data_IF_448083109228
#
_entry.id   IF_448083109228
#
_cell.length_a   1.000
_cell.length_b   1.000
_cell.length_c   1.000
_cell.angle_alpha   90.00
_cell.angle_beta   90.00
_cell.angle_gamma   90.00
#
_symmetry.space_group_name_H-M   'P 1'
#
loop_
_entity.id
_entity.type
_entity.pdbx_description
1 polymer ?
#
# COMPACT_ATOMS: atom_id res chain seq x y z
N UNK A 1 20.76 -36.67 -72.18
CA UNK A 1 19.30 -37.58 -72.94
C UNK A 1 18.79 -37.63 -70.96
N UNK A 2 17.86 -37.40 -71.28
CA UNK A 2 16.43 -38.32 -71.10
C UNK A 2 16.41 -39.89 -70.45
N UNK A 3 15.36 -40.69 -69.64
CA UNK A 3 14.05 -40.04 -68.96
C UNK A 3 13.97 -41.22 -68.07
N UNK A 4 12.74 -40.45 -67.23
CA UNK A 4 11.79 -41.93 -66.55
C UNK A 4 12.09 -42.87 -65.80
N UNK A 5 11.71 -43.68 -64.87
CA UNK A 5 9.71 -43.31 -64.36
C UNK A 5 9.82 -44.05 -63.23
N UNK A 6 9.04 -43.70 -62.57
CA UNK A 6 7.88 -43.98 -61.13
C UNK A 6 7.83 -45.70 -61.64
N UNK A 7 7.39 -46.31 -60.49
CA UNK A 7 5.89 -46.59 -59.99
C UNK A 7 5.98 -47.61 -58.32
N UNK A 8 5.01 -47.49 -57.39
CA UNK A 8 5.01 -47.87 -56.33
C UNK A 8 5.15 -49.72 -55.87
N UNK A 9 5.38 -50.19 -54.96
CA UNK A 9 4.60 -51.43 -54.31
C UNK A 9 5.08 -51.17 -53.29
N UNK A 10 3.65 -50.76 -51.57
CA UNK A 10 3.16 -51.20 -50.55
C UNK A 10 3.54 -52.14 -49.35
N UNK A 11 3.86 -51.55 -48.33
CA UNK A 11 3.36 -52.26 -46.88
C UNK A 11 4.23 -53.18 -46.55
N UNK A 12 5.04 -52.97 -45.53
CA UNK A 12 4.99 -53.75 -44.48
C UNK A 12 5.03 -53.84 -42.87
N UNK A 13 4.45 -53.14 -42.21
CA UNK A 13 4.15 -53.87 -40.60
C UNK A 13 4.98 -53.03 -39.73
N UNK A 14 4.77 -51.88 -39.00
CA UNK A 14 4.37 -52.13 -37.50
C UNK A 14 4.91 -52.70 -36.52
N UNK A 15 5.96 -51.66 -35.34
CA UNK A 15 6.95 -52.00 -34.05
C UNK A 15 7.66 -51.32 -33.94
N UNK A 16 7.17 -49.87 -33.59
CA UNK A 16 7.82 -49.11 -32.68
C UNK A 16 7.30 -48.23 -31.83
N UNK A 17 6.35 -48.91 -31.02
CA UNK A 17 5.16 -47.90 -30.10
C UNK A 17 5.54 -48.51 -29.08
N UNK A 18 6.88 -48.55 -28.21
CA UNK A 18 7.11 -48.49 -26.61
C UNK A 18 8.27 -48.87 -26.20
N UNK A 19 8.71 -46.96 -25.58
CA UNK A 19 9.94 -47.29 -24.49
C UNK A 19 9.63 -45.68 -24.19
N UNK A 20 8.60 -44.94 -24.07
CA UNK A 20 9.20 -43.69 -23.27
C UNK A 20 8.97 -44.44 -22.23
N UNK A 21 10.22 -44.21 -21.02
CA UNK A 21 9.82 -44.50 -19.56
C UNK A 21 8.70 -43.72 -19.16
N UNK A 22 7.32 -44.75 -18.69
CA UNK A 22 6.50 -44.11 -17.69
C UNK A 22 6.76 -42.87 -17.06
N UNK A 23 7.08 -41.89 -16.74
CA UNK A 23 7.23 -40.60 -16.14
C UNK A 23 6.43 -41.49 -14.87
N UNK A 24 7.92 -41.84 -13.79
CA UNK A 24 7.29 -42.19 -12.47
C UNK A 24 6.74 -41.57 -12.02
N UNK A 25 5.76 -41.31 -11.67
CA UNK A 25 5.14 -40.22 -10.62
C UNK A 25 5.88 -40.06 -9.64
N UNK A 26 6.28 -38.62 -9.52
CA UNK A 26 7.49 -38.30 -8.33
C UNK A 26 7.04 -39.12 -6.92
N UNK A 27 7.62 -40.40 -6.76
CA UNK A 27 7.29 -40.60 -5.56
C UNK A 27 8.12 -39.75 -4.87
N UNK A 28 7.09 -38.73 -3.95
CA UNK A 28 7.40 -37.89 -3.17
C UNK A 28 8.31 -37.91 -2.44
N UNK A 29 9.49 -37.86 -2.27
CA UNK A 29 10.42 -38.58 -0.72
C UNK A 29 9.44 -38.56 0.78
N UNK A 30 9.61 -39.55 1.15
CA UNK A 30 9.06 -40.20 2.62
C UNK A 30 10.04 -38.98 3.52
N UNK A 31 9.72 -38.85 4.81
CA UNK A 31 10.29 -38.21 5.48
C UNK A 31 11.20 -39.38 6.88
N UNK A 32 12.38 -39.37 7.16
CA UNK A 32 12.59 -40.39 8.67
C UNK A 32 12.85 -39.26 9.74
N UNK A 33 11.64 -39.11 10.10
CA UNK A 33 11.78 -38.07 11.30
C UNK A 33 12.93 -38.17 12.54
N UNK A 34 14.16 -37.72 13.00
CA UNK A 34 14.72 -38.00 14.07
C UNK A 34 13.95 -37.42 15.21
N UNK A 35 14.62 -37.50 16.39
CA UNK A 35 14.23 -37.04 17.86
C UNK A 35 14.30 -35.62 18.61
N UNK A 36 15.69 -35.02 17.82
CA UNK A 36 15.75 -33.74 17.90
C UNK A 36 15.25 -32.75 16.60
N UNK A 37 14.21 -33.37 16.15
CA UNK A 37 13.27 -32.28 15.20
C UNK A 37 13.85 -32.49 13.29
N UNK A 38 14.81 -32.93 13.38
CA UNK A 38 15.53 -33.06 12.05
C UNK A 38 14.96 -34.05 11.48
N UNK A 39 15.43 -34.06 9.90
CA UNK A 39 14.64 -35.28 9.24
C UNK A 39 15.24 -35.39 8.05
N UNK A 40 15.49 -36.84 7.45
CA UNK A 40 16.27 -37.64 6.23
C UNK A 40 14.95 -38.07 5.52
N UNK A 41 15.33 -37.20 3.89
CA UNK A 41 14.49 -37.49 3.07
C UNK A 41 14.94 -38.38 2.47
N UNK A 42 13.80 -39.68 2.30
CA UNK A 42 14.58 -41.37 1.75
C UNK A 42 13.36 -41.66 0.68
N UNK A 43 13.42 -42.39 -0.21
CA UNK A 43 12.29 -43.27 -1.00
C UNK A 43 12.18 -44.58 -0.07
N UNK A 44 12.67 -45.68 0.44
CA UNK A 44 12.83 -46.31 1.27
C UNK A 44 13.86 -46.16 2.70
N UNK A 45 13.54 -46.99 3.94
CA UNK A 45 13.98 -47.72 4.75
C UNK A 45 13.89 -49.01 5.21
N UNK A 46 14.88 -49.86 5.84
CA UNK A 46 14.96 -50.82 6.06
C UNK A 46 15.25 -50.87 7.71
N UNK A 47 15.22 -51.92 9.08
CA UNK A 47 15.32 -51.74 10.41
C UNK A 47 16.57 -52.87 10.31
N UNK A 48 17.74 -52.71 10.43
CA UNK A 48 18.96 -53.93 10.83
C UNK A 48 19.21 -53.94 12.19
N UNK A 49 18.80 -54.52 12.98
CA UNK A 49 19.13 -54.39 14.64
C UNK A 49 18.53 -53.15 15.41
N UNK A 50 19.89 -52.02 15.33
CA UNK A 50 20.20 -51.06 16.07
C UNK A 50 20.73 -50.29 15.35
N UNK A 51 20.51 -50.30 13.99
CA UNK A 51 20.54 -49.42 12.35
C UNK A 51 19.42 -49.45 11.75
N UNK A 52 19.06 -48.24 11.17
CA UNK A 52 18.04 -47.95 10.27
C UNK A 52 18.72 -47.55 9.05
N UNK A 53 18.45 -48.44 8.06
CA UNK A 53 19.21 -48.04 6.74
C UNK A 53 18.54 -47.51 5.66
N UNK A 54 18.45 -46.08 5.39
CA UNK A 54 17.35 -45.19 4.34
C UNK A 54 18.35 -45.03 3.00
N UNK A 55 17.06 -45.00 1.69
CA UNK A 55 17.83 -44.58 0.68
C UNK A 55 17.92 -43.17 0.45
N UNK A 56 18.88 -41.96 0.53
CA UNK A 56 18.77 -40.67 0.53
C UNK A 56 17.94 -40.15 -0.32
N UNK A 57 17.16 -39.60 -0.96
CA UNK A 57 16.10 -39.06 -1.91
C UNK A 57 17.15 -37.74 -2.37
N UNK A 58 17.70 -37.40 -1.67
CA UNK A 58 18.92 -36.45 -2.31
C UNK A 58 19.82 -36.95 -2.73
N UNK A 59 20.73 -37.90 -2.02
CA UNK A 59 21.98 -38.15 -2.74
C UNK A 59 21.79 -39.63 -3.83
N UNK A 60 20.74 -40.23 -3.70
CA UNK A 60 20.53 -41.08 -4.30
C UNK A 60 21.33 -42.61 -4.08
N UNK A 61 21.78 -42.61 -2.55
CA UNK A 61 22.76 -43.66 -1.88
C UNK A 61 22.38 -44.12 -0.47
N UNK A 62 22.42 -45.51 -0.10
CA UNK A 62 21.93 -45.58 1.03
C UNK A 62 22.65 -44.94 2.47
N UNK A 63 22.40 -44.83 3.30
CA UNK A 63 22.77 -44.12 4.31
C UNK A 63 22.35 -45.07 5.60
N UNK A 64 23.05 -44.59 7.20
CA UNK A 64 22.74 -45.75 8.36
C UNK A 64 22.79 -44.39 9.15
N UNK A 65 21.17 -44.61 10.04
CA UNK A 65 21.57 -44.10 11.31
C UNK A 65 20.70 -44.71 12.58
N UNK A 66 21.13 -44.59 13.79
CA UNK A 66 20.81 -45.46 14.77
C UNK A 66 19.44 -45.41 14.92
N UNK A 67 18.72 -46.63 15.11
CA UNK A 67 17.43 -46.61 15.65
C UNK A 67 16.91 -45.81 16.68
N UNK A 68 17.84 -45.98 17.59
CA UNK A 68 17.39 -45.02 18.84
C UNK A 68 17.41 -43.27 18.48
N UNK A 69 17.91 -42.82 17.54
CA UNK A 69 18.07 -41.80 17.48
C UNK A 69 16.48 -41.34 16.17
N UNK A 70 15.90 -42.18 15.58
CA UNK A 70 14.72 -41.63 15.02
C UNK A 70 13.27 -42.04 15.80
N UNK A 71 12.72 -40.91 15.30
CA UNK A 71 11.81 -41.10 16.00
C UNK A 71 10.24 -41.03 15.24
N UNK A 72 9.42 -42.30 15.96
CA UNK A 72 8.95 -43.78 15.27
C UNK A 72 7.79 -42.89 14.87
N UNK A 73 7.03 -42.18 15.68
CA UNK A 73 5.81 -42.10 16.33
C UNK A 73 5.57 -40.91 15.57
N UNK A 74 6.25 -39.88 15.41
CA UNK A 74 6.21 -38.73 13.85
C UNK A 74 6.48 -39.07 12.87
N UNK A 75 7.33 -40.13 12.53
CA UNK A 75 7.62 -40.46 11.09
C UNK A 75 6.29 -40.91 10.85
N UNK A 76 5.68 -42.07 11.75
CA UNK A 76 4.44 -42.95 10.91
C UNK A 76 3.72 -41.67 10.60
N UNK A 77 3.37 -40.64 11.89
CA UNK A 77 2.66 -39.99 11.89
C UNK A 77 2.70 -39.06 10.54
N UNK A 78 3.56 -38.36 10.29
CA UNK A 78 3.91 -37.88 9.19
C UNK A 78 3.65 -38.65 7.71
N UNK A 79 4.01 -39.51 7.89
CA UNK A 79 3.41 -40.51 6.56
C UNK A 79 1.77 -41.11 6.18
N UNK A 80 1.26 -40.99 7.80
CA UNK A 80 -0.15 -41.19 7.45
C UNK A 80 -0.48 -39.74 7.10
N UNK A 81 -0.41 -39.01 7.63
CA UNK A 81 -0.90 -37.70 7.32
C UNK A 81 -0.96 -36.88 6.11
N UNK A 82 0.46 -37.25 5.38
CA UNK A 82 0.93 -37.02 4.08
C UNK A 82 -0.42 -38.16 3.45
N UNK A 83 -0.39 -39.10 3.52
CA UNK A 83 -0.79 -40.36 2.69
C UNK A 83 -2.59 -40.02 2.46
N UNK A 84 -3.20 -39.06 3.57
CA UNK A 84 -4.31 -38.83 4.00
C UNK A 84 -4.01 -37.30 3.26
N UNK A 85 -3.64 -36.62 2.60
CA UNK A 85 -3.72 -35.44 1.85
C UNK A 85 -3.83 -34.52 2.65
N UNK A 86 -3.33 -34.66 3.59
CA UNK A 86 -2.90 -33.11 5.04
C UNK A 86 -1.96 -32.17 4.43
N UNK A 87 -1.99 -31.09 4.32
CA UNK A 87 -0.48 -30.50 4.06
C UNK A 87 0.47 -30.71 4.95
N UNK A 88 2.05 -30.49 4.77
CA UNK A 88 2.97 -30.63 6.10
C UNK A 88 2.83 -29.12 6.58
N UNK A 89 3.59 -29.46 7.95
CA UNK A 89 3.40 -28.51 8.85
C UNK A 89 3.59 -27.22 8.46
N UNK A 90 4.77 -27.17 7.93
CA UNK A 90 5.85 -25.84 6.83
C UNK A 90 4.92 -25.81 6.09
N UNK A 91 4.00 -26.10 5.21
CA UNK A 91 3.32 -25.65 3.73
C UNK A 91 1.72 -25.27 4.96
N UNK A 92 1.26 -25.60 5.66
CA UNK A 92 0.21 -24.94 7.05
C UNK A 92 1.50 -23.36 7.45
N UNK A 93 2.11 -23.55 7.95
CA UNK A 93 2.78 -22.22 8.45
C UNK A 93 3.13 -20.96 7.53
N UNK A 94 3.57 -21.54 6.34
CA UNK A 94 3.77 -20.51 5.10
C UNK A 94 2.65 -20.05 4.26
N UNK A 95 1.33 -20.67 4.64
CA UNK A 95 0.13 -20.07 4.19
C UNK A 95 -0.96 -19.28 5.00
N UNK A 96 0.32 -19.36 6.81
CA UNK A 96 -0.15 -18.55 7.54
C UNK A 96 0.40 -16.98 7.30
N UNK A 97 1.44 -17.70 7.38
CA UNK A 97 2.88 -16.09 7.33
C UNK A 97 2.37 -15.22 5.91
N UNK A 98 2.13 -16.15 4.33
CA UNK A 98 1.47 -15.03 3.50
C UNK A 98 0.38 -14.63 3.50
N UNK A 99 -0.75 -15.26 4.09
CA UNK A 99 -1.68 -14.52 4.88
C UNK A 99 -2.10 -13.33 5.41
N UNK A 100 -0.29 -13.78 6.15
CA UNK A 100 -0.77 -12.28 6.92
C UNK A 100 0.23 -11.45 6.65
N UNK A 101 1.15 -11.39 5.65
CA UNK A 101 1.91 -10.60 4.95
C UNK A 101 0.40 -9.99 3.86
N UNK A 102 -0.30 -10.63 3.52
CA UNK A 102 -1.24 -10.14 2.41
C UNK A 102 -2.12 -9.32 3.24
N UNK A 103 -2.71 -9.65 4.20
CA UNK A 103 -3.52 -8.84 5.53
C UNK A 103 -2.92 -7.86 5.34
N UNK A 104 -1.24 -7.82 6.10
CA UNK A 104 -0.84 -6.43 6.05
C UNK A 104 -0.72 -5.34 5.58
N UNK A 105 -0.29 -6.02 3.55
CA UNK A 105 -0.26 -5.09 2.75
C UNK A 105 -1.89 -4.41 2.05
N UNK A 106 -3.05 -5.21 2.75
CA UNK A 106 -4.48 -4.73 2.36
C UNK A 106 -4.68 -4.05 3.67
N UNK A 107 -3.99 -3.68 4.61
CA UNK A 107 -3.95 -2.75 5.96
C UNK A 107 -3.40 -1.50 5.15
N UNK A 108 -2.45 -1.61 4.71
CA UNK A 108 -1.74 -0.12 4.07
C UNK A 108 -3.12 0.91 3.07
N UNK A 109 -3.57 -0.27 1.89
CA UNK A 109 -4.15 0.51 1.27
C UNK A 109 -6.24 0.40 1.55
N UNK A 110 -6.26 1.22 2.35
CA UNK A 110 -7.97 1.38 3.39
C UNK A 110 -8.75 1.48 1.97
N UNK A 111 -9.67 1.23 1.81
CA UNK A 111 -10.82 0.71 0.70
C UNK A 111 -11.68 2.23 1.65
N UNK A 112 -11.94 3.27 0.71
CA UNK A 112 -12.59 4.14 1.17
C UNK A 112 -13.81 4.22 0.89
N UNK A 113 -14.21 3.69 -0.36
CA UNK A 113 -15.77 3.23 -0.90
C UNK A 113 -15.75 2.37 -1.80
N UNK A 114 -16.62 2.08 -2.21
CA UNK A 114 -16.59 0.43 -3.10
C UNK A 114 -15.77 0.68 -4.24
N UNK A 115 -14.96 -0.10 -4.23
CA UNK A 115 -13.57 -0.33 -5.30
C UNK A 115 -12.55 0.80 -5.55
N UNK A 116 -12.41 1.65 -4.30
CA UNK A 116 -11.95 2.86 -4.13
C UNK A 116 -10.77 2.73 -3.38
N UNK A 117 -9.40 2.68 -3.33
CA UNK A 117 -8.49 2.44 -2.55
C UNK A 117 -7.93 3.46 -2.23
N UNK A 118 -7.04 3.66 -1.10
CA UNK A 118 -6.22 4.99 -0.93
C UNK A 118 -4.82 3.80 -1.79
N UNK A 119 -3.59 5.04 -2.26
CA UNK A 119 -2.28 4.44 -2.79
C UNK A 119 -1.53 4.06 -1.66
N UNK A 120 -0.27 2.87 -1.67
CA UNK A 120 0.39 2.91 -1.03
C UNK A 120 1.50 3.26 -0.72
N UNK A 121 1.75 4.55 -1.69
CA UNK A 121 2.81 5.54 -1.76
C UNK A 121 2.26 6.73 -0.66
N UNK A 122 1.25 6.99 -0.14
CA UNK A 122 0.44 7.94 1.04
C UNK A 122 0.33 9.00 -0.33
N UNK A 123 0.23 10.34 0.37
CA UNK A 123 -0.45 11.62 -0.26
C UNK A 123 -1.48 12.01 0.73
N UNK A 124 -1.73 12.86 -0.47
CA UNK A 124 -3.50 13.85 0.50
C UNK A 124 -4.42 13.72 -1.22
N UNK A 125 -5.35 12.84 -0.75
CA UNK A 125 -6.65 12.25 -1.45
C UNK A 125 -8.13 12.67 -1.41
N UNK A 126 -8.48 13.30 -2.00
CA UNK A 126 -10.29 14.00 -1.66
C UNK A 126 -11.05 13.10 -2.18
N UNK A 127 -11.63 12.37 -1.57
CA UNK A 127 -12.93 11.50 -1.90
C UNK A 127 -14.47 12.72 -2.12
N UNK A 128 -14.47 12.26 -3.63
CA UNK A 128 -15.65 13.18 -4.48
C UNK A 128 -16.62 12.41 -5.05
N UNK A 129 -17.76 13.06 -5.41
CA UNK A 129 -18.73 12.51 -6.00
C UNK A 129 -19.45 12.84 -7.46
N UNK A 130 -19.04 12.85 -8.58
CA UNK A 130 -19.32 13.20 -9.46
C UNK A 130 -20.13 12.24 -10.22
N UNK A 131 -21.13 13.15 -10.96
CA UNK A 131 -22.55 12.43 -11.25
C UNK A 131 -22.84 10.54 -10.91
N UNK A 132 -23.19 10.83 -9.40
CA UNK A 132 -23.63 10.23 -8.59
C UNK A 132 -22.32 8.80 -8.65
N UNK A 133 -21.46 9.02 -9.23
CA UNK A 133 -20.25 8.05 -8.97
C UNK A 133 -19.06 8.52 -8.01
N UNK A 134 -18.45 7.64 -7.33
CA UNK A 134 -17.48 8.51 -6.11
C UNK A 134 -16.16 8.32 -6.69
N UNK A 135 -15.16 8.78 -6.85
CA UNK A 135 -14.07 9.09 -7.45
C UNK A 135 -13.04 9.68 -6.10
N UNK A 136 -11.58 9.05 -6.56
CA UNK A 136 -10.54 9.81 -5.50
C UNK A 136 -9.93 10.88 -6.28
N UNK A 137 -9.31 11.95 -5.21
CA UNK A 137 -8.81 12.78 -6.44
C UNK A 137 -7.14 13.34 -6.06
N UNK A 138 -5.99 13.39 -6.21
CA UNK A 138 -5.15 13.06 -5.27
C UNK A 138 -4.78 15.15 -5.72
N UNK A 139 -4.71 15.62 -4.86
CA UNK A 139 -4.30 16.86 -4.03
C UNK A 139 -2.74 17.23 -4.52
N UNK A 140 -2.19 17.90 -5.60
CA UNK A 140 -0.79 18.00 -5.34
C UNK A 140 -0.57 19.15 -4.09
N UNK A 141 0.98 19.05 -3.64
CA UNK A 141 1.19 20.22 -2.83
C UNK A 141 1.40 21.21 -3.63
N UNK A 142 1.28 22.44 -3.26
CA UNK A 142 1.02 23.88 -3.19
C UNK A 142 1.85 24.16 -2.69
N UNK A 143 2.64 25.79 -2.47
CA UNK A 143 3.14 26.82 -1.75
C UNK A 143 4.17 26.50 -1.45
N UNK A 144 5.14 27.63 -1.71
CA UNK A 144 6.82 27.75 -1.94
C UNK A 144 7.46 29.29 -2.51
N UNK A 145 6.56 29.30 -3.21
CA UNK A 145 6.74 30.56 -3.60
C UNK A 145 7.01 32.06 -2.42
N UNK A 146 7.75 31.34 -1.17
CA UNK A 146 7.92 33.11 -0.29
C UNK A 146 7.85 34.25 -1.10
N UNK A 147 7.45 35.07 -1.77
CA UNK A 147 7.64 36.67 -2.24
C UNK A 147 8.53 37.22 -1.08
N UNK A 148 9.74 36.53 -1.31
CA UNK A 148 10.92 37.69 -0.93
C UNK A 148 10.66 39.45 -1.44
N UNK A 149 9.48 39.85 -1.10
CA UNK A 149 9.61 41.02 -0.61
C UNK A 149 10.32 41.73 0.02
N UNK A 150 11.99 41.16 0.72
CA UNK A 150 12.52 41.45 0.64
C UNK A 150 13.66 42.91 0.20
N UNK A 151 13.51 43.00 -0.67
CA UNK A 151 13.96 44.03 -2.06
C UNK A 151 13.63 45.69 -1.10
N UNK A 152 12.70 45.44 -0.73
CA UNK A 152 12.39 46.97 -0.71
C UNK A 152 12.07 47.03 1.28
N UNK A 153 11.68 45.96 1.80
CA UNK A 153 11.21 46.07 3.56
C UNK A 153 12.65 46.14 4.07
N UNK A 154 12.87 45.46 3.81
CA UNK A 154 14.19 44.69 4.90
C UNK A 154 15.64 45.86 5.03
N UNK A 155 15.66 46.41 4.11
CA UNK A 155 16.28 47.97 3.84
C UNK A 155 15.65 49.51 4.72
N UNK A 156 14.29 49.06 5.33
CA UNK A 156 14.11 49.70 6.71
C UNK A 156 14.10 48.97 7.39
N UNK A 157 14.33 48.03 7.71
CA UNK A 157 13.85 46.96 9.06
C UNK A 157 15.41 47.42 9.23
N UNK A 158 16.45 47.66 8.92
CA UNK A 158 18.01 48.22 9.47
C UNK A 158 18.00 49.75 9.92
N UNK A 159 16.92 50.07 9.70
CA UNK A 159 16.67 51.76 9.46
C UNK A 159 15.72 51.87 10.84
N UNK A 160 14.72 50.94 11.50
CA UNK A 160 13.48 50.97 12.44
C UNK A 160 13.58 49.78 13.11
N UNK A 161 14.28 49.41 13.92
CA UNK A 161 14.00 48.07 14.82
C UNK A 161 12.78 47.56 15.29
N UNK A 162 11.96 47.91 15.06
CA UNK A 162 10.60 48.16 15.34
C UNK A 162 9.31 47.71 14.19
N UNK A 163 10.04 47.34 12.93
CA UNK A 163 9.24 46.78 11.81
C UNK A 163 8.90 45.06 12.08
N UNK A 164 7.78 44.92 12.55
CA UNK A 164 7.43 42.97 12.44
C UNK A 164 7.46 42.92 10.57
N UNK A 165 8.05 41.65 10.53
CA UNK A 165 7.89 41.04 8.64
C UNK A 165 6.74 40.10 8.76
N UNK A 166 5.58 40.24 7.67
CA UNK A 166 4.24 39.64 7.17
C UNK A 166 4.71 39.03 6.09
N UNK A 167 4.22 37.67 6.01
CA UNK A 167 4.51 36.40 4.56
C UNK A 167 2.93 36.04 4.90
N UNK A 168 3.36 35.86 3.93
CA UNK A 168 1.54 35.54 2.91
C UNK A 168 1.93 34.03 2.18
N UNK A 169 0.97 32.99 2.32
CA UNK A 169 1.03 31.58 1.64
C UNK A 169 0.05 31.81 0.74
N UNK A 170 0.80 32.40 -0.58
CA UNK A 170 -0.03 32.52 -1.84
C UNK A 170 0.24 31.17 -2.72
N UNK A 171 -0.93 30.88 -3.64
CA UNK A 171 -1.00 30.13 -4.56
C UNK A 171 -1.67 30.56 -5.36
N UNK A 172 -0.48 30.11 -7.01
CA UNK A 172 -0.78 30.80 -7.93
C UNK A 172 -1.93 30.77 -8.60
N UNK A 173 -2.63 31.28 -9.50
CA UNK A 173 -4.17 30.80 -10.01
C UNK A 173 -5.25 31.26 -9.12
N UNK A 174 -6.68 31.65 -9.98
CA UNK A 174 -7.98 31.50 -9.04
C UNK A 174 -8.40 30.43 -8.74
N UNK A 175 -8.21 29.46 -9.39
CA UNK A 175 -8.51 27.86 -8.93
C UNK A 175 -8.10 26.75 -8.66
N UNK A 176 -8.46 25.94 -8.06
CA UNK A 176 -7.79 24.67 -7.68
C UNK A 176 -7.89 23.71 -8.89
N UNK A 177 -6.78 23.43 -9.25
CA UNK A 177 -6.92 21.94 -10.56
C UNK A 177 -8.35 20.88 -9.84
N UNK A 178 -8.45 20.34 -8.90
CA UNK A 178 -9.22 19.65 -8.39
C UNK A 178 -10.43 20.26 -7.46
N UNK A 179 -11.08 19.73 -8.12
CA UNK A 179 -12.61 20.51 -7.96
C UNK A 179 -13.62 19.59 -6.90
N UNK A 180 -13.81 19.20 -5.85
CA UNK A 180 -15.08 18.63 -5.02
C UNK A 180 -16.53 19.27 -6.27
N UNK A 181 -17.08 18.18 -6.20
CA UNK A 181 -18.47 18.40 -6.80
C UNK A 181 -19.72 18.14 -5.80
N UNK A 182 -18.73 17.85 -4.02
CA UNK A 182 -19.66 17.94 -3.07
C UNK A 182 -19.11 18.75 -1.75
N UNK A 183 -20.16 19.19 -1.00
CA UNK A 183 -19.91 20.64 -0.27
C UNK A 183 -19.64 19.77 1.34
N UNK A 184 -19.49 18.01 1.29
CA UNK A 184 -18.88 17.64 2.01
C UNK A 184 -17.95 16.65 1.98
N UNK A 185 -16.82 17.03 1.20
CA UNK A 185 -15.65 15.73 0.79
C UNK A 185 -14.63 15.68 1.71
N UNK A 186 -14.70 14.33 1.97
CA UNK A 186 -13.53 13.42 3.01
C UNK A 186 -12.47 13.42 2.07
N UNK A 187 -11.02 14.46 2.88
CA UNK A 187 -10.06 14.25 2.50
C UNK A 187 -9.15 13.11 3.44
N UNK A 188 -8.24 12.13 2.85
CA UNK A 188 -7.27 11.08 3.31
C UNK A 188 -5.77 11.79 3.29
N UNK A 189 -4.83 11.77 4.63
CA UNK A 189 -3.97 12.37 4.52
C UNK A 189 -3.40 11.51 5.00
N UNK A 190 -1.89 10.77 4.62
CA UNK A 190 -0.73 10.17 4.51
C UNK A 190 0.57 10.86 4.12
N UNK A 191 1.16 11.54 5.11
CA UNK A 191 2.28 12.41 4.31
C UNK A 191 2.96 11.97 5.63
N UNK A 192 4.45 11.26 5.21
CA UNK A 192 5.80 11.57 6.02
C UNK A 192 6.52 12.91 6.50
N UNK A 193 7.04 13.07 8.09
CA UNK A 193 7.61 14.15 7.91
C UNK A 193 8.83 14.17 7.56
N UNK A 194 9.43 12.97 7.09
CA UNK A 194 10.95 12.97 6.29
C UNK A 194 10.95 13.88 5.34
N UNK A 195 9.70 14.23 4.05
CA UNK A 195 10.00 14.79 2.94
C UNK A 195 9.91 16.55 3.06
N UNK A 196 10.16 17.33 4.11
CA UNK A 196 10.03 18.23 4.62
C UNK A 196 11.75 18.56 4.88
N UNK A 197 12.05 19.55 3.94
CA UNK A 197 13.40 19.87 4.58
C UNK A 197 13.20 20.72 5.59
N UNK A 198 13.41 20.26 6.87
CA UNK A 198 13.41 20.77 8.46
C UNK A 198 14.65 21.06 8.80
N UNK A 199 15.08 22.18 8.70
CA UNK A 199 16.52 22.75 8.80
C UNK A 199 16.04 22.65 10.93
N UNK A 200 16.24 22.23 11.70
CA UNK A 200 16.00 21.84 13.05
C UNK A 200 15.98 20.56 13.79
N UNK A 201 17.44 20.01 13.85
CA UNK A 201 17.64 18.45 14.69
C UNK A 201 18.11 19.24 16.20
N UNK A 202 16.57 19.45 16.76
CA UNK A 202 16.29 19.27 18.26
C UNK A 202 15.76 18.36 18.91
N UNK A 203 16.07 17.19 19.34
CA UNK A 203 14.79 16.52 20.24
C UNK A 203 14.27 17.07 21.13
N UNK A 204 13.32 17.29 20.44
CA UNK A 204 12.05 17.80 21.49
C UNK A 204 10.94 16.40 21.75
N UNK A 205 11.05 16.17 23.49
CA UNK A 205 10.15 15.60 24.08
C UNK A 205 8.87 16.49 24.18
N UNK A 206 8.09 16.75 23.10
CA UNK A 206 6.79 16.97 23.35
C UNK A 206 6.15 16.00 22.61
N UNK A 207 4.66 15.73 22.88
CA UNK A 207 3.71 14.77 22.23
C UNK A 207 3.16 14.99 21.06
N UNK A 208 4.10 13.93 20.38
CA UNK A 208 3.52 13.62 18.82
C UNK A 208 1.59 14.64 18.53
N UNK A 209 2.09 15.10 18.00
CA UNK A 209 0.58 16.40 17.64
C UNK A 209 -0.32 14.86 16.90
N UNK A 210 -1.51 15.04 17.35
CA UNK A 210 -2.83 14.10 16.94
C UNK A 210 -2.46 14.29 15.40
N UNK A 211 -3.55 13.34 15.58
CA UNK A 211 -4.20 13.32 13.62
C UNK A 211 -5.03 14.19 13.32
N UNK A 212 -5.09 15.46 14.59
CA UNK A 212 -5.85 16.24 14.39
C UNK A 212 -5.29 17.96 13.92
N UNK A 213 -3.47 17.51 13.62
CA UNK A 213 -2.67 18.36 13.35
C UNK A 213 -3.20 18.90 11.64
N UNK A 214 -3.72 17.92 11.10
CA UNK A 214 -4.39 18.59 9.58
C UNK A 214 -5.60 18.91 9.78
N UNK A 215 -5.85 20.38 9.07
CA UNK A 215 -6.95 21.15 9.48
C UNK A 215 -7.18 21.62 7.66
N UNK A 216 -8.73 22.58 8.04
CA UNK A 216 -8.52 23.22 6.10
C UNK A 216 -9.13 24.32 6.80
N UNK A 217 -8.89 24.83 5.70
CA UNK A 217 -8.49 26.37 5.87
C UNK A 217 -9.54 26.92 4.44
N UNK A 218 -9.96 28.12 4.47
CA UNK A 218 -10.81 28.89 3.37
C UNK A 218 -9.96 29.88 2.46
N UNK A 219 -9.73 29.68 1.94
CA UNK A 219 -8.73 30.55 0.81
C UNK A 219 -9.05 31.83 0.70
N UNK A 220 -8.78 33.11 0.30
CA UNK A 220 -9.18 34.19 -0.71
C UNK A 220 -8.56 34.53 -1.14
N UNK A 221 -9.15 35.14 -2.60
CA UNK A 221 -8.82 35.42 -3.52
C UNK A 221 -8.04 36.65 -3.85
N UNK A 222 -6.88 37.11 -4.17
CA UNK A 222 -6.39 38.26 -4.05
C UNK A 222 -5.88 38.42 -5.19
N UNK A 223 -5.87 39.41 -6.36
CA UNK A 223 -5.37 39.63 -7.54
C UNK A 223 -4.66 38.45 -8.32
N UNK A 224 -5.13 37.36 -8.68
CA UNK A 224 -5.82 36.15 -9.46
C UNK A 224 -4.57 35.07 -8.84
N UNK A 225 -4.50 35.15 -7.47
CA UNK A 225 -3.60 34.33 -6.66
C UNK A 225 -5.11 34.06 -5.44
N UNK A 226 -4.57 32.74 -4.57
CA UNK A 226 -5.70 32.35 -3.57
C UNK A 226 -4.34 32.35 -2.49
N UNK A 227 -4.68 33.18 -1.21
CA UNK A 227 -4.52 32.95 -0.11
C UNK A 227 -4.93 32.48 1.05
N UNK A 228 -4.20 31.04 1.19
CA UNK A 228 -4.42 30.18 2.80
C UNK A 228 -4.02 30.96 4.00
N UNK A 229 -3.42 31.65 4.06
CA UNK A 229 -2.73 32.46 5.59
C UNK A 229 -1.59 33.41 5.47
N UNK A 230 -1.48 33.86 6.79
CA UNK A 230 -0.60 35.64 6.65
C UNK A 230 0.13 35.10 8.37
N UNK A 231 1.26 35.35 8.17
CA UNK A 231 2.33 34.80 9.03
C UNK A 231 2.50 36.09 9.33
N UNK A 232 2.69 36.81 10.50
CA UNK A 232 3.44 37.83 11.54
C UNK A 232 4.16 37.15 12.39
N UNK A 233 5.97 37.81 12.04
CA UNK A 233 6.81 37.84 12.87
C UNK A 233 7.04 38.93 13.61
N UNK A 234 7.15 38.75 14.87
CA UNK A 234 7.32 40.30 16.11
C UNK A 234 8.77 40.22 16.28
N UNK A 235 9.56 41.42 16.02
CA UNK A 235 10.97 41.56 16.72
C UNK A 235 11.56 40.73 17.24
N UNK A 236 11.00 40.62 18.53
CA UNK A 236 11.07 39.32 19.33
C UNK A 236 10.89 38.10 19.01
N UNK A 237 10.70 37.84 17.93
CA UNK A 237 10.57 36.64 17.73
C UNK A 237 9.42 35.70 17.77
N UNK A 238 8.16 36.15 18.13
CA UNK A 238 7.20 35.65 18.09
C UNK A 238 6.13 35.61 16.85
N UNK A 239 5.94 34.51 16.19
CA UNK A 239 5.33 34.28 15.55
C UNK A 239 3.48 34.10 15.91
N UNK A 240 2.50 34.99 14.57
CA UNK A 240 1.24 34.60 15.10
C UNK A 240 0.89 34.28 13.83
N UNK A 241 -0.19 33.71 13.34
CA UNK A 241 -0.73 33.52 12.36
C UNK A 241 -2.31 33.62 12.47
N UNK A 242 -2.80 34.16 10.94
CA UNK A 242 -3.70 34.52 10.47
C UNK A 242 -4.50 33.78 9.50
N UNK A 243 -5.21 32.66 10.23
CA UNK A 243 -6.12 32.05 8.68
C UNK A 243 -7.21 31.80 8.73
N UNK A 244 -8.14 31.49 8.05
CA UNK A 244 -9.85 30.90 8.19
C UNK A 244 -10.36 29.76 8.31
N UNK A 245 -9.60 29.29 9.49
CA UNK A 245 -10.02 27.70 9.48
C UNK A 245 -11.34 27.16 9.77
N UNK A 246 -11.55 26.31 8.68
CA UNK A 246 -12.99 25.35 9.11
C UNK A 246 -13.01 24.24 10.00
N UNK A 247 -14.27 24.27 10.64
CA UNK A 247 -14.28 23.21 11.70
C UNK A 247 -14.00 21.73 11.06
N UNK A 248 -13.44 21.24 11.48
CA UNK A 248 -12.90 19.52 11.07
C UNK A 248 -13.07 18.62 12.21
N UNK A 249 -13.14 17.63 11.56
CA UNK A 249 -12.66 16.27 12.53
C UNK A 249 -11.84 15.40 11.99
N UNK A 250 -11.12 14.92 12.22
CA UNK A 250 -9.70 13.84 11.80
C UNK A 250 -10.54 12.41 12.62
N UNK A 251 -10.08 11.18 11.93
CA UNK A 251 -9.88 9.85 12.37
C UNK A 251 -9.13 9.28 12.13
N UNK A 252 -8.09 8.26 12.86
CA UNK A 252 -7.11 7.90 12.28
C UNK A 252 -7.91 6.33 11.66
N UNK A 253 -7.15 6.21 10.46
CA UNK A 253 -6.95 4.99 9.47
C UNK A 253 -6.31 3.61 9.94
N UNK A 254 -6.42 2.92 8.81
CA UNK A 254 -5.07 1.72 9.07
C UNK A 254 -3.92 2.20 7.63
N UNK A 255 -3.25 1.64 7.73
CA UNK A 255 -1.52 2.26 6.77
C UNK A 255 -1.18 3.53 6.83
N UNK A 256 -1.57 4.40 8.09
CA UNK A 256 -1.36 5.48 8.88
C UNK A 256 -2.09 6.98 8.04
N UNK A 257 -3.55 6.51 7.36
CA UNK A 257 -4.35 7.17 7.02
C UNK A 257 -4.88 7.77 7.67
N UNK A 258 -5.11 9.29 7.65
CA UNK A 258 -5.77 10.14 8.55
C UNK A 258 -7.31 10.63 7.74
N UNK A 259 -8.17 10.52 8.11
CA UNK A 259 -9.54 10.91 7.60
C UNK A 259 -9.33 12.47 8.14
N UNK A 260 -9.97 13.42 7.46
CA UNK A 260 -10.11 14.59 7.42
C UNK A 260 -11.48 15.26 7.28
N UNK A 261 -12.68 15.54 7.70
CA UNK A 261 -13.97 16.17 6.98
C UNK A 261 -14.26 17.36 7.84
N UNK A 262 -15.06 18.11 6.77
CA UNK A 262 -15.48 19.42 7.29
C UNK A 262 -16.91 19.56 8.43
N UNK A 263 -16.90 19.83 9.60
CA UNK A 263 -18.45 19.46 10.32
C UNK A 263 -19.62 20.20 9.93
N UNK A 264 -18.99 21.17 8.63
CA UNK A 264 -20.59 21.40 8.25
C UNK A 264 -20.47 21.87 7.01
N UNK A 265 -21.32 21.64 5.67
CA UNK A 265 -20.93 21.85 4.63
C UNK A 265 -20.41 23.16 3.85
N UNK A 266 -19.35 23.01 3.38
CA UNK A 266 -18.72 24.11 2.15
C UNK A 266 -19.50 24.76 2.00
N UNK A 267 -19.13 26.20 1.17
CA UNK A 267 -19.83 27.03 0.10
C UNK A 267 -18.99 26.27 -0.63
N UNK A 268 -18.98 27.06 -2.27
CA UNK A 268 -18.35 27.49 -3.17
C UNK A 268 -17.17 28.46 -2.52
N UNK A 269 -16.28 27.61 -3.55
CA UNK A 269 -14.77 28.58 -3.10
C UNK A 269 -13.52 27.48 -2.96
N UNK A 270 -12.86 28.29 -2.56
CA UNK A 270 -11.51 27.63 -2.54
C UNK A 270 -10.76 27.41 -1.40
N UNK A 271 -10.23 26.18 -1.23
CA UNK A 271 -9.85 25.54 0.75
C UNK A 271 -8.11 24.87 0.09
N UNK A 272 -7.59 24.36 1.30
CA UNK A 272 -6.74 24.13 1.52
C UNK A 272 -6.93 22.71 2.60
N UNK A 273 -5.88 21.77 2.56
CA UNK A 273 -5.48 21.36 3.39
C UNK A 273 -4.27 21.43 4.10
N UNK A 274 -3.94 21.73 5.29
CA UNK A 274 -2.86 22.72 5.71
C UNK A 274 -2.27 21.79 7.13
N UNK A 275 -0.92 21.34 7.47
CA UNK A 275 -0.43 20.45 8.60
C UNK A 275 -0.42 21.93 9.82
N UNK A 276 -0.30 21.57 11.02
CA UNK A 276 -0.38 22.82 12.17
C UNK A 276 1.03 22.05 12.70
N UNK A 277 2.57 22.76 12.72
CA UNK A 277 3.25 22.01 13.70
C UNK A 277 3.49 22.77 15.12
N UNK A 278 2.29 22.67 15.72
CA UNK A 278 2.48 23.12 16.80
C UNK A 278 2.57 24.47 17.29
N UNK A 279 3.59 25.14 17.77
CA UNK A 279 3.92 26.20 18.17
C UNK A 279 4.78 27.25 16.71
N UNK A 280 5.01 26.10 16.04
CA UNK A 280 5.55 27.07 15.00
C UNK A 280 4.66 27.20 13.86
N UNK A 281 3.28 26.47 14.05
CA UNK A 281 2.35 27.32 13.64
C UNK A 281 1.84 26.63 12.04
N UNK A 282 1.32 26.62 11.18
CA UNK A 282 0.89 26.47 10.15
C UNK A 282 2.25 26.27 9.29
N UNK A 283 2.11 25.17 8.54
CA UNK A 283 3.22 24.78 7.13
C UNK A 283 2.61 25.47 6.23
N UNK A 284 4.14 25.64 5.29
CA UNK A 284 3.80 26.37 4.17
C UNK A 284 3.16 25.31 2.78
N UNK A 285 3.39 24.23 2.98
CA UNK A 285 3.48 23.52 2.04
C UNK A 285 1.83 23.01 2.52
N UNK A 286 0.90 23.24 1.20
CA UNK A 286 -0.62 22.84 1.60
C UNK A 286 -1.21 22.35 0.23
N UNK A 287 -2.31 21.75 0.60
CA UNK A 287 -2.73 21.02 -0.52
C UNK A 287 -4.28 21.52 -1.02
N UNK A 288 -4.37 22.38 -2.01
CA UNK A 288 -5.24 23.26 -2.10
C UNK A 288 -6.35 22.16 -3.37
N UNK A 289 -7.84 22.87 -3.18
CA UNK A 289 -9.09 22.09 -3.23
C UNK A 289 -10.28 23.24 -3.62
N UNK A 290 -10.85 23.14 -4.87
CA UNK A 290 -11.96 24.16 -5.23
C UNK A 290 -13.26 22.93 -4.59
N UNK A 291 -13.81 23.75 -4.07
CA UNK A 291 -15.94 23.59 -3.78
C UNK A 291 -16.33 23.82 -5.01
N UNK A 292 -16.99 22.99 -5.65
CA UNK A 292 -18.11 23.33 -6.88
C UNK A 292 -19.18 22.60 -7.52
N UNK A 293 -20.15 22.30 -7.01
CA UNK A 293 -20.66 21.54 -7.52
C UNK A 293 -21.02 21.38 -9.46
N UNK A 294 -21.18 22.31 -9.72
CA UNK A 294 -20.72 22.36 -11.30
C UNK A 294 -20.15 22.29 -12.07
N UNK A 295 -18.83 22.05 -11.29
CA UNK A 295 -17.53 22.43 -11.87
C UNK A 295 -17.33 20.90 -13.12
N UNK A 296 -16.72 20.62 -14.19
CA UNK A 296 -15.96 19.67 -14.94
C UNK A 296 -15.65 18.53 -14.41
N UNK A 297 -15.39 17.50 -14.71
CA UNK A 297 -14.99 16.14 -14.67
C UNK A 297 -13.33 16.80 -13.87
N UNK A 298 -12.85 16.08 -13.08
CA UNK A 298 -11.32 15.85 -12.57
C UNK A 298 -10.70 15.32 -13.76
N UNK A 299 -9.48 15.39 -14.23
CA UNK A 299 -9.08 14.95 -15.59
C UNK A 299 -7.96 13.35 -15.21
N UNK A 300 -7.61 13.80 -13.41
CA UNK A 300 -6.72 12.88 -13.20
C UNK A 300 -7.29 11.78 -11.83
N UNK A 301 -8.87 11.71 -11.76
CA UNK A 301 -9.79 11.21 -11.22
C UNK A 301 -9.34 9.58 -11.22
N UNK A 302 -9.31 8.95 -9.93
CA UNK A 302 -8.86 7.22 -10.05
C UNK A 302 -10.60 7.10 -9.51
N UNK A 303 -11.40 6.45 -10.55
CA UNK A 303 -12.87 5.57 -10.27
C UNK A 303 -12.48 4.36 -10.18
N UNK A 304 -14.00 3.81 -9.33
CA UNK A 304 -13.86 2.52 -8.82
C UNK A 304 -13.55 1.23 -9.22
N UNK A 305 -12.50 0.41 -9.04
CA UNK A 305 -12.16 -0.53 -9.83
C UNK A 305 -13.67 -1.54 -10.21
N UNK A 306 -13.90 -1.65 -11.66
CA UNK A 306 -14.97 -2.65 -11.73
C UNK A 306 -15.06 -4.01 -11.24
N UNK A 307 -14.24 -4.43 -10.98
CA UNK A 307 -14.11 -6.29 -9.92
C UNK A 307 -14.80 -5.87 -8.43
N UNK A 308 -14.91 -4.20 -8.12
CA UNK A 308 -15.69 -4.34 -6.32
C UNK A 308 -17.11 -4.91 -6.77
N UNK A 309 -17.74 -4.79 -7.90
CA UNK A 309 -19.32 -5.27 -8.01
C UNK A 309 -19.40 -6.28 -8.61
N UNK A 310 -18.46 -7.25 -8.13
CA UNK A 310 -18.65 -8.83 -8.98
C UNK A 310 -18.74 -9.53 -7.15
N UNK A 311 -19.90 -9.61 -6.35
CA UNK A 311 -19.74 -10.77 -5.54
C UNK A 311 -18.74 -11.96 -5.45
N UNK A 312 -17.98 -12.45 -4.44
CA UNK A 312 -16.80 -13.19 -4.67
C UNK A 312 -17.25 -14.35 -5.13
N UNK A 313 -16.40 -14.66 -6.34
CA UNK A 313 -17.34 -16.13 -7.44
C UNK A 313 -17.61 -17.29 -6.46
N UNK A 314 -18.70 -17.45 -6.28
CA UNK A 314 -19.05 -18.75 -5.62
C UNK A 314 -17.81 -19.91 -5.74
N UNK A 315 -17.64 -20.31 -4.67
CA UNK A 315 -16.64 -21.53 -4.78
C UNK A 315 -17.21 -22.23 -5.99
N UNK A 316 -16.78 -23.13 -6.71
CA UNK A 316 -17.15 -23.89 -7.49
C UNK A 316 -17.68 -25.58 -6.64
N UNK A 317 -18.65 -25.71 -6.59
CA UNK A 317 -19.42 -26.51 -5.99
C UNK A 317 -18.95 -28.14 -6.41
N UNK A 318 -17.88 -28.24 -7.45
CA UNK A 318 -17.15 -29.40 -8.27
C UNK A 318 -16.16 -30.08 -7.45
N UNK A 319 -15.53 -29.68 -6.26
CA UNK A 319 -14.71 -30.31 -5.22
C UNK A 319 -14.93 -31.28 -4.42
N UNK A 320 -16.00 -31.46 -4.40
CA UNK A 320 -16.90 -32.43 -3.36
C UNK A 320 -16.63 -33.92 -3.47
N UNK A 321 -16.74 -34.36 -4.75
CA UNK A 321 -16.44 -35.74 -5.54
C UNK A 321 -15.41 -36.51 -6.27
N UNK A 322 -14.53 -36.78 -5.24
CA UNK A 322 -13.38 -37.35 -5.17
C UNK A 322 -12.95 -37.78 -3.94
N UNK A 323 -13.85 -38.92 -3.43
CA UNK A 323 -13.87 -39.18 -2.51
C UNK A 323 -14.17 -41.33 -2.78
#
# INVERSE_FOLDING_TARGET
MRELRRILIASLLLGLVSMFPSASAQQLAKRLILKDGSYQLSTQWEVKGDRVRYFSAERGEWEEVPKSMVDWAATDKYEKDRASGKPAPEAVELDKELEAERQAEEAKTPHVAPGLQLPDSGGVVLLDTFQNQPQLDELQQSGGELKKNMKGNILRAAINPIASAKQTIEIPGPHAKVQAHITLPAIYVNVDQQDQPVESQQPQKEPELPWDRFKIVRMQEKQGKRIAGDIKIAVYGKVSQEQKLVPTTAAKLTGGWVKVTPSAPLATGEYAVVELLGKEGMNFYVWDFGVNPTAPTNPMAWKPDGSATTPPPEKPKDLQQRQ
#
